data_IF_592953207938
#
_entry.id   IF_592953207938
#
_cell.length_a   1.000
_cell.length_b   1.000
_cell.length_c   1.000
_cell.angle_alpha   90.00
_cell.angle_beta   90.00
_cell.angle_gamma   90.00
#
_symmetry.space_group_name_H-M   'P 1'
#
loop_
_entity.id
_entity.type
_entity.pdbx_description
1 polymer ?
#
# COMPACT_ATOMS: atom_id res chain seq x y z
N UNK A 1 -27.82 48.75 63.08
CA UNK A 1 -28.61 48.95 62.24
C UNK A 1 -28.63 48.42 60.25
N UNK A 2 -28.81 47.64 59.83
CA UNK A 2 -29.24 47.56 58.41
C UNK A 2 -30.63 48.55 58.28
N UNK A 3 -30.52 48.43 56.42
CA UNK A 3 -30.75 47.37 55.33
C UNK A 3 -30.24 48.08 54.06
N UNK A 4 -30.00 47.14 53.93
CA UNK A 4 -30.30 46.31 51.89
C UNK A 4 -29.76 47.14 50.96
N UNK A 5 -29.34 46.65 49.91
CA UNK A 5 -29.25 45.76 49.12
C UNK A 5 -30.40 45.85 47.76
N UNK A 6 -29.61 45.29 46.44
CA UNK A 6 -30.61 45.51 45.21
C UNK A 6 -30.14 46.45 44.18
N UNK A 7 -29.43 46.63 43.71
CA UNK A 7 -29.95 45.70 41.85
C UNK A 7 -28.99 44.60 41.18
N UNK A 8 -28.79 43.71 41.36
CA UNK A 8 -28.39 42.91 40.52
C UNK A 8 -28.78 43.24 39.06
N UNK A 9 -27.79 43.81 37.60
CA UNK A 9 -28.29 43.90 36.64
C UNK A 9 -27.48 43.28 35.42
N UNK A 10 -28.03 41.69 35.68
CA UNK A 10 -27.65 41.06 34.23
C UNK A 10 -27.48 41.56 33.04
N UNK A 11 -26.16 41.53 32.71
CA UNK A 11 -25.66 41.86 31.15
C UNK A 11 -25.40 40.35 30.53
N UNK A 12 -26.37 39.61 29.98
CA UNK A 12 -25.45 38.77 28.91
C UNK A 12 -25.00 39.09 27.97
N UNK A 13 -23.99 39.12 27.90
CA UNK A 13 -23.05 39.19 26.95
C UNK A 13 -22.68 37.66 26.46
N UNK A 14 -23.54 37.91 25.32
CA UNK A 14 -23.48 36.51 24.40
C UNK A 14 -22.22 36.35 23.78
N UNK A 15 -21.69 35.27 24.31
CA UNK A 15 -20.43 34.29 23.74
C UNK A 15 -20.76 34.09 22.41
N UNK A 16 -20.22 34.58 21.33
CA UNK A 16 -19.69 34.60 19.98
C UNK A 16 -19.25 33.06 20.10
N UNK A 17 -19.63 32.14 19.35
CA UNK A 17 -19.14 30.58 19.45
C UNK A 17 -18.40 31.16 17.93
N UNK A 18 -17.02 31.37 17.85
CA UNK A 18 -15.86 31.02 16.41
C UNK A 18 -15.96 29.93 16.70
N UNK A 19 -16.65 29.06 15.71
CA UNK A 19 -16.07 27.67 15.25
C UNK A 19 -15.23 27.91 14.23
N UNK A 20 -13.99 28.06 14.62
CA UNK A 20 -12.90 27.76 14.36
C UNK A 20 -12.48 26.26 13.55
N UNK A 21 -13.69 26.09 12.15
CA UNK A 21 -13.31 25.18 11.39
C UNK A 21 -12.42 25.04 10.90
N UNK A 22 -11.87 23.98 12.00
CA UNK A 22 -10.33 23.78 11.27
C UNK A 22 -10.48 23.02 9.80
N UNK A 23 -9.71 23.33 8.83
CA UNK A 23 -9.88 22.28 7.63
C UNK A 23 -8.87 21.72 7.51
N UNK A 24 -9.33 20.50 8.87
CA UNK A 24 -8.67 19.27 9.16
C UNK A 24 -8.28 18.31 7.61
N UNK A 25 -7.53 19.09 6.39
CA UNK A 25 -7.01 18.09 5.51
C UNK A 25 -6.51 17.21 5.80
N UNK A 26 -7.42 16.26 5.87
CA UNK A 26 -6.97 14.99 5.72
C UNK A 26 -6.11 14.80 4.24
N UNK A 27 -4.82 15.36 4.18
CA UNK A 27 -3.88 15.08 3.05
C UNK A 27 -3.88 13.80 3.09
N UNK A 28 -4.18 12.88 1.64
CA UNK A 28 -4.02 11.87 1.44
C UNK A 28 -2.02 12.02 0.91
N UNK A 29 -1.53 11.87 2.33
CA UNK A 29 0.03 12.27 1.71
C UNK A 29 0.61 10.60 1.47
N UNK A 30 0.90 10.52 0.32
CA UNK A 30 1.55 9.58 0.07
C UNK A 30 2.82 8.98 0.48
N UNK A 31 3.40 7.73 0.80
CA UNK A 31 4.83 7.46 1.53
C UNK A 31 5.65 7.46 0.07
N UNK A 32 6.80 8.13 -0.09
CA UNK A 32 8.12 8.21 -0.47
C UNK A 32 8.38 6.75 -0.19
N UNK A 33 8.78 5.77 -1.33
CA UNK A 33 9.27 4.43 -1.12
C UNK A 33 10.52 3.93 -2.17
N UNK A 34 11.37 3.36 -2.18
CA UNK A 34 12.46 3.08 -2.83
C UNK A 34 12.00 1.64 -3.06
N UNK A 35 12.39 1.05 -4.00
CA UNK A 35 12.51 -0.99 -4.24
C UNK A 35 13.62 -0.83 -4.91
N UNK A 36 14.32 -2.18 -4.34
CA UNK A 36 15.44 -2.67 -5.23
C UNK A 36 15.07 -3.98 -4.52
N UNK A 37 14.99 -4.96 -6.06
CA UNK A 37 14.46 -6.57 -6.35
C UNK A 37 16.07 -7.05 -6.48
N UNK A 38 16.26 -8.12 -5.71
CA UNK A 38 17.35 -9.39 -6.06
C UNK A 38 16.57 -10.86 -6.34
N UNK A 39 16.61 -11.14 -7.80
CA UNK A 39 16.27 -12.17 -8.14
C UNK A 39 16.84 -12.99 -9.03
N UNK A 40 16.54 -13.98 -9.37
CA UNK A 40 17.56 -15.01 -10.27
C UNK A 40 16.39 -14.86 -11.78
N UNK A 41 17.50 -14.13 -12.82
CA UNK A 41 16.75 -14.82 -13.93
C UNK A 41 15.31 -13.44 -14.20
N UNK A 42 14.91 -13.89 -14.72
CA UNK A 42 13.40 -12.69 -15.11
C UNK A 42 12.14 -13.35 -14.10
N UNK A 43 12.71 -13.89 -13.07
CA UNK A 43 11.66 -13.92 -11.83
C UNK A 43 11.19 -12.46 -11.27
N UNK A 44 11.90 -11.29 -11.24
CA UNK A 44 11.35 -10.43 -10.44
C UNK A 44 12.26 -9.06 -10.99
N UNK A 45 11.66 -8.11 -11.24
CA UNK A 45 12.45 -6.59 -11.81
C UNK A 45 12.20 -5.34 -10.68
N UNK A 46 13.10 -4.87 -10.23
CA UNK A 46 11.94 -3.46 -9.27
C UNK A 46 10.66 -2.60 -10.09
N UNK A 47 11.00 -3.12 -11.75
CA UNK A 47 9.60 -1.95 -11.93
C UNK A 47 8.18 -3.28 -12.00
N UNK A 48 8.75 -4.28 -12.03
CA UNK A 48 7.49 -5.39 -12.14
C UNK A 48 7.20 -5.44 -10.32
N UNK A 49 7.63 -5.48 -9.44
CA UNK A 49 6.99 -5.33 -8.53
C UNK A 49 6.86 -4.22 -7.62
N UNK A 50 7.39 -3.21 -8.43
CA UNK A 50 6.92 -1.83 -8.29
C UNK A 50 5.21 -1.92 -8.95
N UNK A 51 4.72 -2.22 -9.75
CA UNK A 51 3.88 -2.16 -10.40
C UNK A 51 2.70 -3.22 -9.46
N UNK A 52 2.98 -4.13 -9.12
CA UNK A 52 2.39 -5.16 -8.66
C UNK A 52 2.24 -4.49 -7.05
N UNK A 53 3.24 -3.88 -6.43
CA UNK A 53 2.95 -2.77 -4.72
C UNK A 53 1.77 -1.87 -5.42
N UNK A 54 1.79 -0.99 -6.38
CA UNK A 54 0.98 0.21 -6.37
C UNK A 54 -0.61 0.11 -7.24
N UNK A 55 -0.55 -1.48 -7.62
CA UNK A 55 -1.68 -1.73 -8.47
C UNK A 55 -2.65 -2.03 -6.92
N UNK A 56 -1.84 -2.35 -5.65
CA UNK A 56 -2.81 -2.75 -4.18
C UNK A 56 -3.11 -1.50 -3.42
N UNK A 57 -2.23 -0.26 -3.36
CA UNK A 57 -2.65 0.94 -2.93
C UNK A 57 -1.81 2.19 -3.26
N UNK A 58 -3.23 3.12 -3.42
CA UNK A 58 -2.62 4.59 -3.48
C UNK A 58 -1.97 5.24 -2.59
N UNK A 59 -1.39 4.88 -1.78
CA UNK A 59 -0.98 5.78 -0.60
C UNK A 59 0.62 5.23 -0.76
N UNK A 60 1.29 4.94 -2.03
CA UNK A 60 2.67 4.71 -2.06
C UNK A 60 2.84 5.95 -3.50
N UNK A 61 4.39 6.78 -3.34
CA UNK A 61 5.12 6.93 -4.20
C UNK A 61 6.27 6.67 -4.71
N UNK A 62 7.01 6.60 -6.13
CA UNK A 62 7.78 6.11 -6.07
C UNK A 62 9.24 7.32 -5.71
N UNK A 63 10.36 6.23 -5.21
CA UNK A 63 11.26 7.42 -4.97
C UNK A 63 12.40 6.59 -5.43
N UNK A 64 13.50 7.79 -5.85
CA UNK A 64 14.91 7.27 -6.12
C UNK A 64 15.67 7.53 -4.85
N UNK A 65 15.22 8.49 -4.06
CA UNK A 65 16.38 8.99 -2.99
C UNK A 65 15.11 8.85 -2.09
N UNK A 66 15.95 8.83 -0.66
CA UNK A 66 15.05 9.15 0.69
C UNK A 66 13.67 8.24 1.08
N UNK A 67 12.99 8.47 1.71
CA UNK A 67 12.19 7.90 2.08
C UNK A 67 11.82 6.44 2.53
N UNK A 68 10.75 5.90 2.84
CA UNK A 68 11.18 4.06 3.17
C UNK A 68 11.78 3.27 2.24
N UNK A 69 12.39 2.21 2.27
CA UNK A 69 13.30 1.09 1.39
C UNK A 69 12.36 0.12 1.88
N UNK A 70 11.97 -0.73 0.34
CA UNK A 70 11.49 -1.89 0.49
C UNK A 70 12.82 -2.67 -0.56
N UNK A 71 13.51 -3.71 0.42
CA UNK A 71 14.96 -4.63 -0.43
C UNK A 71 14.02 -6.37 -0.24
N UNK A 72 13.59 -6.57 -1.78
CA UNK A 72 13.23 -7.57 -2.01
C UNK A 72 14.24 -8.39 -2.46
N UNK A 73 14.44 -9.94 -1.87
CA UNK A 73 15.23 -11.35 -2.57
C UNK A 73 14.57 -12.19 -2.68
N UNK A 74 14.50 -12.58 -4.22
CA UNK A 74 13.79 -14.27 -4.13
C UNK A 74 15.06 -14.94 -4.72
N UNK A 75 14.88 -16.29 -4.04
CA UNK A 75 15.56 -17.79 -4.58
C UNK A 75 14.87 -18.19 -4.94
N UNK A 76 15.29 -19.24 -5.85
CA UNK A 76 14.97 -20.99 -6.70
C UNK A 76 16.04 -21.78 -5.69
N UNK A 77 15.16 -22.59 -4.39
CA UNK A 77 16.00 -23.85 -4.48
C UNK A 77 15.99 -24.51 -5.31
N UNK A 78 17.18 -25.84 -5.00
CA UNK A 78 17.14 -26.50 -6.03
C UNK A 78 16.05 -27.69 -5.51
N UNK A 79 15.39 -27.71 -4.36
CA UNK A 79 14.16 -29.06 -4.16
C UNK A 79 13.02 -28.40 -4.65
N UNK A 80 13.05 -26.99 -5.59
CA UNK A 80 11.90 -26.50 -6.44
C UNK A 80 11.39 -25.45 -5.57
N UNK A 81 10.28 -25.08 -6.18
CA UNK A 81 9.54 -23.51 -5.72
C UNK A 81 10.65 -22.44 -5.83
N UNK A 82 9.98 -21.51 -5.13
CA UNK A 82 10.58 -19.82 -5.00
C UNK A 82 10.35 -19.54 -3.67
N UNK A 83 11.45 -19.40 -2.94
CA UNK A 83 11.50 -18.24 -1.48
C UNK A 83 12.06 -16.93 -1.46
N UNK A 84 11.28 -16.15 -1.20
CA UNK A 84 11.38 -14.86 -0.87
C UNK A 84 11.17 -14.09 0.28
N UNK A 85 12.39 -13.22 0.67
CA UNK A 85 12.22 -12.31 1.61
C UNK A 85 12.54 -10.81 1.18
N UNK A 86 11.27 -10.29 2.29
CA UNK A 86 11.22 -8.76 1.89
C UNK A 86 11.69 -8.14 3.48
N UNK A 87 12.33 -7.05 3.03
CA UNK A 87 12.85 -5.84 4.05
C UNK A 87 12.12 -4.97 4.05
N UNK A 88 11.66 -4.34 5.12
CA UNK A 88 10.94 -3.03 4.95
C UNK A 88 11.89 -1.90 6.04
N UNK A 89 12.25 -0.94 5.56
CA UNK A 89 12.75 -0.22 6.20
C UNK A 89 12.41 1.09 6.50
N UNK A 90 11.88 1.92 7.79
CA UNK A 90 10.86 3.19 7.75
C UNK A 90 11.28 3.35 9.10
N UNK A 91 11.64 5.03 9.45
CA UNK A 91 12.01 5.34 10.28
C UNK A 91 12.35 5.28 11.18
N UNK A 92 13.55 4.17 10.77
CA UNK A 92 14.87 3.94 11.69
C UNK A 92 14.13 2.43 12.40
N UNK A 93 13.02 1.87 11.88
CA UNK A 93 12.90 0.62 12.06
C UNK A 93 13.15 -0.52 11.25
N UNK A 94 13.09 -1.79 10.94
CA UNK A 94 13.42 -2.91 10.07
C UNK A 94 12.70 -4.07 10.49
N UNK A 95 12.03 -4.17 9.27
CA UNK A 95 10.65 -5.35 9.89
C UNK A 95 11.31 -6.55 8.59
N UNK A 96 11.35 -8.16 9.01
CA UNK A 96 11.79 -8.71 7.64
C UNK A 96 10.33 -9.57 7.89
N UNK A 97 9.86 -10.07 6.37
CA UNK A 97 9.02 -11.35 6.43
C UNK A 97 9.79 -12.13 5.11
N UNK A 98 9.31 -12.99 5.63
CA UNK A 98 9.87 -14.81 4.24
C UNK A 98 8.07 -15.44 3.71
N UNK A 99 7.90 -15.93 2.95
CA UNK A 99 7.37 -16.27 1.84
C UNK A 99 7.94 -17.28 1.00
N UNK A 100 7.64 -18.40 1.13
CA UNK A 100 7.73 -19.64 0.41
C UNK A 100 6.26 -19.81 -0.66
N UNK A 101 6.75 -20.33 -1.90
CA UNK A 101 5.78 -20.73 -2.51
C UNK A 101 6.24 -21.15 -4.16
N UNK A 102 5.20 -22.12 -4.44
CA UNK A 102 4.92 -22.90 -5.65
C UNK A 102 6.35 -22.24 -6.97
N UNK A 103 5.89 -20.91 -6.96
CA UNK A 103 6.21 -20.43 -8.02
C UNK A 103 7.07 -18.80 -7.97
N UNK A 104 7.69 -18.16 -8.84
CA UNK A 104 8.34 -16.96 -8.59
C UNK A 104 7.06 -16.00 -8.39
N UNK A 105 6.40 -16.21 -9.30
CA UNK A 105 4.95 -15.31 -9.79
C UNK A 105 4.31 -14.97 -8.40
N UNK A 106 3.73 -16.53 -7.68
CA UNK A 106 3.11 -16.32 -6.42
C UNK A 106 3.58 -15.80 -5.51
N UNK A 107 5.39 -15.92 -5.14
CA UNK A 107 5.95 -15.02 -4.14
C UNK A 107 5.96 -13.37 -4.24
N UNK A 108 6.82 -13.37 -5.24
CA UNK A 108 6.46 -11.76 -5.57
C UNK A 108 5.10 -11.48 -5.57
N UNK A 109 3.79 -11.96 -5.96
CA UNK A 109 2.09 -11.49 -5.68
C UNK A 109 2.09 -10.89 -4.22
N UNK A 110 2.31 -12.21 -3.62
CA UNK A 110 2.60 -12.26 -2.05
C UNK A 110 3.42 -11.47 -1.17
N UNK A 111 4.88 -11.22 -1.27
CA UNK A 111 5.28 -10.22 -1.04
C UNK A 111 4.81 -8.55 -1.31
N UNK A 112 4.69 -8.52 -2.25
CA UNK A 112 4.01 -7.27 -2.84
C UNK A 112 2.62 -6.49 -1.98
N UNK A 113 2.08 -7.98 -1.48
CA UNK A 113 0.73 -7.59 -0.79
C UNK A 113 1.24 -6.97 0.43
N UNK A 114 2.24 -8.03 1.32
CA UNK A 114 2.97 -7.68 2.35
C UNK A 114 3.51 -6.67 2.47
N UNK A 115 4.23 -5.89 1.59
CA UNK A 115 4.69 -4.64 1.40
C UNK A 115 3.60 -3.69 1.44
N UNK A 116 2.71 -4.11 0.65
CA UNK A 116 1.69 -3.11 0.76
C UNK A 116 0.81 -2.45 2.32
N UNK A 117 0.94 -3.82 2.69
CA UNK A 117 0.28 -3.77 4.23
C UNK A 117 0.77 -2.98 5.06
N UNK A 118 1.97 -3.60 4.99
CA UNK A 118 2.59 -2.56 6.00
C UNK A 118 2.77 -1.05 5.83
N UNK A 119 2.31 -0.57 4.50
CA UNK A 119 1.79 0.98 4.84
C UNK A 119 0.54 1.35 4.85
N UNK A 120 -0.20 0.52 4.12
CA UNK A 120 -2.23 0.96 3.77
C UNK A 120 -2.67 -0.04 4.40
N UNK A 121 -3.33 -0.72 5.82
CA UNK A 121 -4.05 -1.22 5.92
C UNK A 121 -4.86 -2.37 5.82
N UNK A 122 -5.58 -1.41 4.73
CA UNK A 122 -6.69 -1.08 3.38
C UNK A 122 -6.54 -1.78 2.52
N UNK A 123 -5.07 -1.88 1.69
CA UNK A 123 -4.63 -2.25 0.56
C UNK A 123 -5.09 -3.68 0.11
N UNK A 124 -5.63 -3.94 -1.30
CA UNK A 124 -6.36 -4.63 -1.60
C UNK A 124 -5.43 -5.88 -2.25
N UNK A 125 -5.56 -7.08 -2.74
CA UNK A 125 -5.33 -7.85 -3.57
C UNK A 125 -6.03 -7.26 -4.63
N UNK A 126 -4.99 -6.93 -6.19
CA UNK A 126 -5.64 -6.75 -7.45
C UNK A 126 -6.57 -7.52 -7.83
N UNK A 127 -8.05 -7.13 -8.46
CA UNK A 127 -8.60 -8.17 -9.20
C UNK A 127 -8.02 -9.02 -10.05
N UNK A 128 -8.38 -10.61 -9.93
CA UNK A 128 -7.89 -11.50 -10.93
C UNK A 128 -8.28 -10.40 -12.17
N UNK A 129 -7.10 -10.45 -13.20
CA UNK A 129 -7.45 -10.63 -14.81
C UNK A 129 -8.44 -11.22 -15.45
N UNK A 130 -9.27 -10.80 -15.98
CA UNK A 130 -10.17 -11.87 -16.73
C UNK A 130 -9.26 -12.64 -17.40
N UNK A 131 -9.43 -14.17 -17.20
CA UNK A 131 -8.57 -15.22 -18.29
C UNK A 131 -9.02 -14.64 -19.71
N UNK A 132 -8.64 -14.58 -20.21
CA UNK A 132 -8.48 -13.60 -22.01
C UNK A 132 -9.23 -15.23 -22.55
N UNK A 133 -10.63 -15.13 -22.77
CA UNK A 133 -11.42 -16.31 -23.30
C UNK A 133 -10.49 -16.35 -24.76
N UNK A 134 -9.14 -17.60 -25.07
CA UNK A 134 -9.05 -18.26 -25.71
C UNK A 134 -9.99 -18.10 -27.08
N UNK A 135 -9.68 -17.26 -27.90
CA UNK A 135 -10.58 -16.92 -28.76
C UNK A 135 -11.07 -18.57 -29.69
N UNK A 136 -12.47 -18.41 -29.68
CA UNK A 136 -13.01 -19.82 -30.33
C UNK A 136 -12.33 -20.46 -31.21
N UNK A 137 -12.08 -21.05 -31.24
CA UNK A 137 -10.81 -22.36 -32.15
C UNK A 137 -12.07 -21.75 -34.06
N UNK A 138 -10.84 -21.51 -34.72
CA UNK A 138 -12.04 -21.36 -36.22
C UNK A 138 -12.62 -22.25 -36.32
N UNK A 139 -13.69 -22.76 -36.50
CA UNK A 139 -14.82 -23.72 -36.86
C UNK A 139 -14.10 -24.29 -38.57
N UNK A 140 -13.60 -24.93 -39.44
CA UNK A 140 -12.99 -25.65 -40.55
C UNK A 140 -14.06 -25.25 -41.33
N UNK A 141 -13.98 -24.00 -42.03
CA UNK A 141 -14.73 -23.99 -43.33
C UNK A 141 -15.40 -25.05 -44.30
N UNK A 142 -16.80 -25.00 -44.80
CA UNK A 142 -16.83 -26.22 -45.48
C UNK A 142 -16.71 -26.34 -46.93
N UNK A 143 -15.87 -27.93 -46.83
CA UNK A 143 -15.67 -28.11 -48.27
C UNK A 143 -16.25 -27.64 -49.95
N UNK A 144 -15.91 -27.49 -50.68
CA UNK A 144 -16.91 -27.37 -52.02
C UNK A 144 -17.47 -28.80 -52.38
#
# INVERSE_FOLDING_TARGET
MQPSLRRLSMALAGVVTTTLAWDARAQDATTAVRVHVEAPGACATDDGFWRELSARTSRLERATKGGASLDVRVTKPASGGARGVLRVERGGATTERTLDGATCDEVVRGLSLIAALAFDPNATAPAPEPASASAPASAPAPAP
#
